data_IF_367654630443
#
_entry.id   IF_367654630443
#
_cell.length_a   1.000
_cell.length_b   1.000
_cell.length_c   1.000
_cell.angle_alpha   90.00
_cell.angle_beta   90.00
_cell.angle_gamma   90.00
#
_symmetry.space_group_name_H-M   'P 1'
#
loop_
_entity.id
_entity.type
_entity.pdbx_description
1 polymer ?
#
# COMPACT_ATOMS: atom_id res chain seq x y z
N UNK A 1 8.59 21.22 -0.35
CA UNK A 1 9.32 22.12 0.12
C UNK A 1 10.71 22.70 1.01
N UNK A 2 11.84 23.11 1.08
CA UNK A 2 12.48 22.75 2.20
C UNK A 2 12.65 23.25 3.59
N UNK A 3 12.00 24.39 3.83
CA UNK A 3 11.07 25.14 4.92
C UNK A 3 10.41 23.59 5.62
N UNK A 4 9.93 22.78 5.16
CA UNK A 4 8.84 22.09 5.16
C UNK A 4 9.72 20.68 5.82
N UNK A 5 10.60 20.38 5.31
CA UNK A 5 11.64 19.46 5.37
C UNK A 5 12.65 19.84 6.73
N UNK A 6 12.87 21.07 7.22
CA UNK A 6 13.78 21.73 7.79
C UNK A 6 12.76 21.51 9.62
N UNK A 7 11.48 22.02 9.36
CA UNK A 7 10.48 21.87 10.01
C UNK A 7 10.20 20.99 10.82
N UNK A 8 9.84 19.59 9.93
CA UNK A 8 9.85 18.40 10.29
C UNK A 8 11.42 17.63 10.92
N UNK A 9 12.90 17.88 10.42
CA UNK A 9 13.84 17.51 11.16
C UNK A 9 14.07 18.22 12.69
N UNK A 10 13.59 19.17 12.17
CA UNK A 10 14.00 19.77 14.06
C UNK A 10 13.19 19.78 14.71
N UNK A 11 11.73 19.39 14.71
CA UNK A 11 10.79 18.77 15.50
C UNK A 11 11.27 17.54 16.18
N UNK A 12 11.43 18.10 17.48
CA UNK A 12 11.93 16.39 18.04
C UNK A 12 10.56 15.50 18.29
N UNK A 13 9.27 15.89 18.50
CA UNK A 13 8.23 14.74 17.99
C UNK A 13 8.03 14.04 17.18
N UNK A 14 8.44 14.85 15.72
CA UNK A 14 7.98 14.27 14.24
C UNK A 14 9.42 13.24 14.10
N UNK A 15 10.74 14.01 14.31
CA UNK A 15 11.71 13.35 14.13
C UNK A 15 12.35 12.13 15.00
N UNK A 16 12.16 12.13 15.96
CA UNK A 16 12.91 11.26 17.46
C UNK A 16 11.41 10.69 17.73
N UNK A 17 10.51 10.82 18.20
CA UNK A 17 9.87 10.28 18.62
C UNK A 17 8.52 9.39 17.78
N UNK A 18 7.91 9.92 17.03
CA UNK A 18 7.09 9.24 15.64
C UNK A 18 8.17 8.63 14.94
N UNK A 19 9.38 9.50 14.25
CA UNK A 19 10.49 8.45 13.76
C UNK A 19 9.86 8.76 11.90
N UNK A 20 9.06 10.11 11.35
CA UNK A 20 9.46 10.53 10.50
C UNK A 20 10.06 10.18 9.42
N UNK A 21 10.03 10.58 8.06
CA UNK A 21 10.77 10.47 7.20
C UNK A 21 11.70 11.14 6.85
N UNK A 22 11.32 12.60 7.70
CA UNK A 22 11.74 13.96 7.75
C UNK A 22 11.88 14.59 6.14
N UNK A 23 10.92 14.13 5.13
CA UNK A 23 10.60 14.40 3.66
C UNK A 23 9.75 15.87 3.96
N UNK A 24 9.23 16.30 5.27
CA UNK A 24 8.34 17.41 5.35
C UNK A 24 6.68 17.01 4.78
N UNK A 25 6.35 15.97 4.75
CA UNK A 25 5.35 15.67 4.79
C UNK A 25 4.28 15.97 5.40
N UNK A 26 4.73 15.75 6.91
CA UNK A 26 3.92 15.91 7.92
C UNK A 26 3.66 17.56 8.10
N UNK A 27 4.72 18.17 8.32
CA UNK A 27 4.36 19.53 7.85
C UNK A 27 3.26 20.07 6.93
N UNK A 28 3.94 19.93 5.50
CA UNK A 28 3.06 20.18 4.67
C UNK A 28 1.67 20.06 4.78
N UNK A 29 1.02 18.90 5.32
CA UNK A 29 -0.22 18.27 5.31
C UNK A 29 -0.68 19.23 6.45
N UNK A 30 0.22 19.80 7.30
CA UNK A 30 -0.61 20.77 8.63
C UNK A 30 -0.86 21.72 7.81
N UNK A 31 0.26 22.49 7.17
CA UNK A 31 -0.18 23.80 6.26
C UNK A 31 -1.17 24.12 5.27
N UNK A 32 -1.36 22.68 4.39
CA UNK A 32 -2.42 22.50 3.97
C UNK A 32 -3.89 22.21 4.37
N UNK A 33 -3.72 21.66 6.06
CA UNK A 33 -5.00 21.67 6.55
C UNK A 33 -5.67 23.21 7.21
N UNK A 34 -4.70 23.99 7.37
CA UNK A 34 -4.62 25.28 7.22
C UNK A 34 -4.88 26.62 6.26
N UNK A 35 -5.42 25.77 5.22
CA UNK A 35 -5.29 26.38 3.76
C UNK A 35 -4.25 27.23 3.18
N UNK A 36 -3.09 27.45 3.73
CA UNK A 36 -2.04 27.66 3.62
C UNK A 36 -0.68 27.48 2.75
N UNK A 37 -0.99 26.34 2.22
CA UNK A 37 0.22 25.74 1.11
C UNK A 37 0.42 26.11 -0.60
N UNK A 38 1.26 26.73 -0.54
CA UNK A 38 1.11 26.96 -2.23
C UNK A 38 1.09 25.49 -3.06
N UNK A 39 0.51 25.85 -4.04
CA UNK A 39 0.17 24.92 -4.97
C UNK A 39 0.71 25.04 -6.27
N UNK A 40 0.69 23.02 -6.91
CA UNK A 40 1.74 23.01 -8.28
C UNK A 40 1.55 24.50 -9.45
N UNK A 41 0.37 24.65 -9.04
CA UNK A 41 0.44 26.05 -10.62
C UNK A 41 1.27 27.55 -10.09
N UNK A 42 1.80 27.58 -8.88
CA UNK A 42 2.33 28.19 -8.32
C UNK A 42 3.84 28.55 -8.46
N UNK A 43 4.04 27.50 -8.97
CA UNK A 43 5.70 26.95 -8.89
C UNK A 43 6.26 26.77 -10.76
N UNK A 44 6.88 28.14 -11.16
CA UNK A 44 7.01 27.99 -12.40
C UNK A 44 7.96 27.00 -12.84
N UNK A 45 8.93 26.02 -12.15
CA UNK A 45 9.25 25.21 -12.69
C UNK A 45 8.58 24.08 -12.94
N UNK A 46 7.24 23.66 -12.42
CA UNK A 46 6.15 22.86 -12.87
C UNK A 46 5.30 22.88 -13.92
N UNK A 47 5.20 24.50 -13.70
CA UNK A 47 4.36 24.75 -14.89
C UNK A 47 3.94 23.69 -16.37
N UNK A 48 4.71 23.34 -16.83
CA UNK A 48 4.54 22.63 -18.02
C UNK A 48 3.69 21.39 -17.94
N UNK A 49 4.25 20.78 -16.31
CA UNK A 49 3.53 19.50 -16.07
C UNK A 49 2.17 19.66 -15.08
N UNK A 50 1.78 20.68 -15.38
CA UNK A 50 0.86 21.03 -14.33
C UNK A 50 -1.14 20.96 -15.56
N UNK A 51 -1.78 20.18 -14.91
CA UNK A 51 -3.16 19.49 -16.49
C UNK A 51 -4.21 19.38 -14.89
N UNK A 52 -5.37 19.18 -15.57
CA UNK A 52 -6.02 18.52 -14.82
C UNK A 52 -6.59 17.20 -15.19
N UNK A 53 -5.96 17.18 -13.93
CA UNK A 53 -5.61 14.89 -13.90
C UNK A 53 -7.45 14.46 -13.61
N UNK A 54 -8.30 15.09 -12.89
CA UNK A 54 -9.35 14.19 -13.03
C UNK A 54 -10.12 14.19 -14.20
N UNK A 55 -9.86 15.61 -15.27
CA UNK A 55 -10.60 15.27 -16.18
C UNK A 55 -9.73 14.12 -17.26
N UNK A 56 -8.66 14.28 -17.51
CA UNK A 56 -7.75 12.86 -17.85
C UNK A 56 -8.30 11.79 -17.50
N UNK A 57 -8.72 11.72 -16.08
CA UNK A 57 -9.09 9.94 -15.47
C UNK A 57 -10.05 10.18 -16.01
N UNK A 58 -11.48 10.60 -16.14
CA UNK A 58 -12.69 10.50 -16.53
C UNK A 58 -12.44 10.31 -17.91
N UNK A 59 -12.15 11.35 -18.75
CA UNK A 59 -11.79 11.10 -20.16
C UNK A 59 -11.01 9.38 -20.27
N UNK A 60 -10.47 9.06 -19.64
CA UNK A 60 -9.95 7.78 -20.01
C UNK A 60 -11.13 6.97 -19.62
N UNK A 61 -11.25 6.65 -18.38
CA UNK A 61 -12.46 6.02 -17.99
C UNK A 61 -13.82 6.07 -18.62
N UNK A 62 -13.90 7.13 -19.49
CA UNK A 62 -15.51 7.16 -20.86
C UNK A 62 -14.75 6.52 -21.78
N UNK A 63 -13.89 6.41 -22.24
CA UNK A 63 -13.28 5.57 -23.48
C UNK A 63 -12.83 4.48 -23.19
N UNK A 64 -13.41 4.25 -22.01
CA UNK A 64 -13.11 2.20 -22.10
C UNK A 64 -11.52 2.32 -21.71
N UNK A 65 -10.52 3.33 -21.32
CA UNK A 65 -9.31 3.01 -21.07
C UNK A 65 -9.23 2.07 -19.32
N UNK A 66 -8.62 1.14 -19.33
CA UNK A 66 -7.68 1.16 -18.16
C UNK A 66 -7.37 2.28 -17.25
N UNK A 67 -7.34 2.43 -15.41
CA UNK A 67 -6.91 3.45 -15.32
C UNK A 67 -6.37 2.69 -13.97
N UNK A 68 -5.05 2.93 -13.46
CA UNK A 68 -4.42 2.20 -11.97
C UNK A 68 -4.44 3.33 -11.59
N UNK A 69 -4.22 3.46 -10.16
CA UNK A 69 -4.13 4.26 -9.31
C UNK A 69 -3.16 3.31 -8.24
N UNK A 70 -2.41 4.06 -7.35
CA UNK A 70 -1.00 3.29 -6.92
C UNK A 70 -1.30 4.65 -5.45
N UNK A 71 -1.76 3.62 -4.58
CA UNK A 71 -1.45 4.36 -3.18
C UNK A 71 -0.23 4.13 -2.34
N UNK A 72 -0.08 5.46 -1.52
CA UNK A 72 0.51 5.34 0.03
C UNK A 72 0.07 5.78 0.56
N UNK A 73 0.35 5.48 2.25
CA UNK A 73 1.22 4.31 2.26
C UNK A 73 0.64 2.87 2.19
N UNK A 74 1.04 2.05 3.66
CA UNK A 74 0.40 0.71 4.01
C UNK A 74 -0.74 0.99 5.06
N UNK A 75 -1.95 0.13 5.12
CA UNK A 75 -2.97 0.78 5.55
C UNK A 75 -2.61 0.84 7.23
N UNK A 76 -1.88 -0.03 8.15
CA UNK A 76 -1.65 0.35 9.17
C UNK A 76 -0.75 1.76 9.93
N UNK A 77 -0.64 2.11 8.71
CA UNK A 77 0.36 3.93 8.53
C UNK A 77 -1.00 4.66 8.67
N UNK A 78 -2.36 4.16 8.36
CA UNK A 78 -3.68 5.31 8.22
C UNK A 78 -3.44 6.16 9.72
N UNK A 79 -3.41 7.45 9.35
CA UNK A 79 -3.52 8.66 10.18
C UNK A 79 -5.71 8.03 10.81
N UNK A 80 -6.12 7.55 10.37
CA UNK A 80 -7.64 7.28 11.36
C UNK A 80 -7.58 5.45 11.99
N UNK A 81 -6.70 4.70 11.05
CA UNK A 81 -6.89 3.42 11.57
C UNK A 81 -5.52 2.71 11.76
N UNK A 82 -4.49 3.79 11.79
CA UNK A 82 -3.27 2.81 12.05
C UNK A 82 -2.86 3.26 13.72
N UNK A 83 -1.95 3.05 13.95
CA UNK A 83 -1.46 2.84 15.52
C UNK A 83 -1.11 4.09 15.82
N UNK A 84 -2.11 5.21 15.73
CA UNK A 84 -1.96 6.69 16.54
C UNK A 84 -1.19 6.79 17.18
N UNK A 85 -0.18 7.60 17.28
CA UNK A 85 0.51 8.85 16.96
C UNK A 85 1.77 7.98 15.87
N UNK A 86 1.65 6.63 15.56
CA UNK A 86 2.69 6.03 14.85
C UNK A 86 2.51 6.25 13.68
N UNK A 87 1.88 7.00 13.19
CA UNK A 87 1.41 6.50 11.74
C UNK A 87 1.75 7.87 10.74
N UNK A 88 1.19 7.96 9.31
CA UNK A 88 1.77 9.17 8.55
C UNK A 88 0.16 10.22 8.84
N UNK A 89 0.27 11.30 8.13
CA UNK A 89 -0.50 12.71 8.13
C UNK A 89 -1.59 12.43 7.25
N UNK A 90 -2.13 11.22 6.93
CA UNK A 90 -3.44 10.99 6.24
C UNK A 90 -3.61 10.09 6.44
N UNK A 91 -5.05 9.65 5.99
CA UNK A 91 -5.26 7.64 5.56
C UNK A 91 -4.90 7.66 4.86
N UNK A 92 -4.56 6.14 4.35
CA UNK A 92 -4.09 5.59 3.39
C UNK A 92 -5.07 4.47 2.66
N UNK A 93 -5.95 4.47 2.81
CA UNK A 93 -7.34 3.44 2.86
C UNK A 93 -6.88 3.39 1.15
N UNK A 94 -7.82 2.46 0.24
CA UNK A 94 -8.51 2.53 -1.10
C UNK A 94 -9.00 3.77 -1.45
N UNK A 95 -10.00 4.09 -0.06
CA UNK A 95 -11.19 5.39 0.04
C UNK A 95 -10.35 6.25 -0.35
N UNK A 96 -9.32 6.57 0.49
CA UNK A 96 -8.26 8.16 0.55
C UNK A 96 -7.36 7.83 -1.05
N UNK A 97 -6.94 6.85 -1.14
CA UNK A 97 -6.54 6.76 -3.04
C UNK A 97 -7.33 7.31 -4.15
N UNK A 98 -8.91 7.11 -3.78
CA UNK A 98 -9.71 7.71 -5.33
C UNK A 98 -9.97 8.72 -4.81
N UNK A 99 -9.90 9.36 -3.39
CA UNK A 99 -10.18 10.88 -2.98
C UNK A 99 -9.30 12.01 -3.66
N UNK A 100 -7.73 11.06 -3.95
CA UNK A 100 -6.64 11.90 -4.02
C UNK A 100 -6.57 12.29 -5.58
N UNK A 101 -7.42 11.63 -6.62
CA UNK A 101 -7.27 11.33 -7.91
C UNK A 101 -8.50 12.30 -8.65
N UNK A 102 -9.45 12.10 -7.80
CA UNK A 102 -11.00 12.35 -7.94
C UNK A 102 -11.60 11.56 -8.66
N UNK A 103 -11.64 9.90 -8.18
CA UNK A 103 -12.05 8.96 -8.71
C UNK A 103 -13.54 8.64 -7.71
N UNK A 104 -14.71 8.12 -8.13
CA UNK A 104 -16.04 8.54 -7.18
C UNK A 104 -15.54 6.75 -6.86
N UNK A 105 -16.33 6.43 -5.28
CA UNK A 105 -15.96 4.88 -5.11
C UNK A 105 -17.08 3.82 -5.82
N UNK A 106 -18.25 4.42 -6.60
CA UNK A 106 -18.70 3.50 -7.65
C UNK A 106 -18.07 3.42 -8.83
N UNK A 107 -16.91 3.54 -9.07
CA UNK A 107 -15.81 4.22 -10.64
C UNK A 107 -14.82 2.58 -10.13
N UNK A 108 -14.61 2.29 -9.19
CA UNK A 108 -13.73 1.46 -8.81
C UNK A 108 -14.09 -0.23 -9.07
N UNK A 109 -13.14 -0.79 -9.48
CA UNK A 109 -13.76 -1.91 -10.33
C UNK A 109 -12.95 -3.43 -9.46
N UNK A 110 -11.87 -2.81 -8.97
CA UNK A 110 -11.02 -3.67 -8.19
C UNK A 110 -10.04 -3.34 -7.16
N UNK A 111 -9.74 -3.63 -6.30
CA UNK A 111 -9.00 -2.89 -4.96
C UNK A 111 -7.94 -4.19 -4.75
N UNK A 112 -6.91 -3.91 -4.91
CA UNK A 112 -5.42 -4.92 -4.82
C UNK A 112 -4.74 -4.58 -3.41
N UNK A 113 -4.93 -4.92 -2.64
CA UNK A 113 -4.19 -5.14 -1.21
C UNK A 113 -2.77 -5.77 -1.22
N UNK A 114 -1.44 -5.35 -0.86
CA UNK A 114 -0.45 -6.14 -1.20
C UNK A 114 0.53 -6.31 0.12
N UNK A 115 0.41 -7.91 0.53
CA UNK A 115 0.64 -7.96 1.24
C UNK A 115 2.28 -8.48 1.24
N UNK A 116 2.85 -8.96 2.28
CA UNK A 116 4.48 -9.11 2.57
C UNK A 116 4.23 -10.61 2.99
N UNK A 117 5.09 -11.51 2.90
CA UNK A 117 4.81 -12.49 3.64
C UNK A 117 5.62 -13.06 5.13
N UNK A 118 5.63 -11.88 5.13
CA UNK A 118 5.97 -11.48 6.39
C UNK A 118 6.23 -9.41 7.27
N UNK A 119 5.69 -9.29 8.32
CA UNK A 119 5.22 -7.81 8.58
C UNK A 119 6.79 -6.76 8.98
N UNK A 120 7.13 -5.89 8.02
CA UNK A 120 8.03 -5.16 8.63
C UNK A 120 7.49 -3.80 8.98
N UNK A 121 8.44 -3.01 9.79
CA UNK A 121 7.85 -2.01 10.48
C UNK A 121 9.20 -0.22 10.50
N UNK A 122 8.77 0.42 9.97
CA UNK A 122 9.74 1.63 9.71
C UNK A 122 9.29 2.63 11.13
N UNK A 123 10.59 3.03 12.08
CA UNK A 123 10.47 3.74 12.88
C UNK A 123 9.31 3.19 13.87
N UNK A 124 9.31 4.30 15.11
CA UNK A 124 8.66 3.58 16.67
C UNK A 124 7.28 3.38 15.86
N UNK A 125 6.67 2.38 17.65
CA UNK A 125 5.91 2.15 17.56
C UNK A 125 5.82 0.60 17.70
N UNK A 126 4.24 0.16 18.17
CA UNK A 126 3.82 -1.15 18.57
C UNK A 126 4.25 -2.07 17.28
N UNK A 127 4.82 -3.51 17.59
CA UNK A 127 4.70 -4.41 16.45
C UNK A 127 4.58 -5.71 17.49
N UNK A 128 3.60 -6.32 17.32
CA UNK A 128 3.12 -7.93 17.88
C UNK A 128 3.95 -8.91 17.39
N UNK A 129 4.35 -9.66 17.93
CA UNK A 129 5.69 -10.65 17.54
C UNK A 129 6.68 -10.19 16.67
N UNK A 130 7.23 -9.13 17.21
CA UNK A 130 8.32 -8.39 16.66
C UNK A 130 9.60 -9.77 17.08
N UNK A 131 10.46 -10.02 16.23
CA UNK A 131 11.66 -10.53 16.53
C UNK A 131 12.47 -9.70 16.70
N UNK A 132 13.73 -10.88 17.21
CA UNK A 132 15.16 -10.09 17.99
C UNK A 132 15.74 -9.98 16.78
N UNK A 133 16.51 -8.93 16.41
CA UNK A 133 17.27 -8.97 15.33
C UNK A 133 18.19 -9.93 14.84
N UNK A 134 19.06 -10.35 15.62
CA UNK A 134 19.59 -11.66 15.18
C UNK A 134 18.83 -13.18 14.56
N UNK A 135 17.45 -12.95 15.16
CA UNK A 135 16.56 -13.98 14.25
C UNK A 135 16.54 -13.47 13.05
N UNK A 136 16.00 -12.08 12.84
CA UNK A 136 15.99 -11.57 11.91
C UNK A 136 17.20 -11.58 10.44
N UNK A 137 17.79 -11.51 10.83
CA UNK A 137 19.27 -11.67 10.07
C UNK A 137 19.66 -13.06 9.64
N UNK A 138 19.16 -13.94 10.80
CA UNK A 138 19.48 -15.31 10.12
C UNK A 138 18.22 -15.79 9.24
N UNK A 139 17.45 -15.35 9.49
CA UNK A 139 16.25 -15.60 8.37
C UNK A 139 16.07 -14.76 7.10
N UNK A 140 17.20 -14.00 7.37
CA UNK A 140 17.49 -12.88 5.63
C UNK A 140 15.82 -12.28 5.31
N UNK A 141 15.17 -11.19 6.91
CA UNK A 141 14.53 -10.50 6.71
C UNK A 141 14.87 -8.79 6.80
N UNK A 142 16.05 -8.67 6.97
CA UNK A 142 16.92 -7.24 7.24
C UNK A 142 16.42 -6.60 5.32
N UNK A 143 15.55 -5.51 6.26
CA UNK A 143 15.29 -4.63 5.16
C UNK A 143 15.97 -3.58 5.97
N UNK A 144 15.79 -2.39 4.68
CA UNK A 144 16.61 -0.81 5.37
C UNK A 144 15.22 0.22 4.52
N UNK A 145 14.84 1.02 5.10
CA UNK A 145 14.16 2.18 4.67
C UNK A 145 14.86 2.61 3.72
N UNK A 146 14.48 3.03 2.40
CA UNK A 146 14.97 3.91 1.02
C UNK A 146 15.30 4.89 1.22
N UNK A 147 14.16 5.89 2.10
CA UNK A 147 14.27 7.32 1.85
C UNK A 147 15.32 7.89 3.19
N UNK A 148 15.11 6.36 4.49
CA UNK A 148 15.98 6.94 5.84
C UNK A 148 17.16 6.02 6.05
N UNK A 149 17.17 5.14 5.27
CA UNK A 149 18.14 3.79 5.75
C UNK A 149 18.31 3.36 6.32
N UNK A 150 17.09 3.43 7.96
CA UNK A 150 17.07 3.14 8.89
C UNK A 150 16.48 1.62 8.59
N UNK A 151 17.18 0.38 9.56
CA UNK A 151 16.82 -0.69 9.59
C UNK A 151 14.89 -1.11 9.91
N UNK A 152 14.48 -1.78 9.49
CA UNK A 152 13.12 -2.10 9.58
C UNK A 152 13.03 -3.20 10.57
N UNK A 153 12.31 -3.37 11.19
CA UNK A 153 11.90 -4.44 12.58
C UNK A 153 10.82 -5.26 11.66
N UNK A 154 10.89 -6.66 12.05
CA UNK A 154 10.43 -7.70 11.35
C UNK A 154 9.19 -8.43 12.31
N UNK A 155 8.52 -9.23 11.63
CA UNK A 155 7.68 -9.91 12.32
C UNK A 155 6.83 -10.85 11.60
N UNK A 156 6.66 -11.93 12.36
CA UNK A 156 5.73 -13.30 11.52
C UNK A 156 4.25 -12.53 10.68
N UNK A 157 3.62 -13.28 9.92
CA UNK A 157 2.44 -12.88 8.99
C UNK A 157 1.71 -12.73 10.44
N UNK A 158 0.69 -11.82 10.34
CA UNK A 158 -0.38 -11.19 11.21
C UNK A 158 -1.90 -11.58 10.59
N UNK A 159 -2.52 -12.51 10.45
CA UNK A 159 -3.46 -13.03 9.80
C UNK A 159 -4.96 -12.09 10.74
N UNK A 160 -4.32 -11.73 11.79
CA UNK A 160 -5.86 -10.37 12.19
C UNK A 160 -5.71 -9.40 11.77
N UNK A 161 -4.06 -8.68 11.30
CA UNK A 161 -3.63 -7.30 10.56
C UNK A 161 -4.39 -7.93 9.41
N UNK A 162 -4.07 -9.03 8.82
CA UNK A 162 -4.56 -9.14 6.96
C UNK A 162 -5.92 -8.36 6.68
N UNK A 163 -6.99 -9.53 7.84
CA UNK A 163 -7.93 -9.56 7.89
C UNK A 163 -8.90 -7.59 8.25
N UNK A 164 -8.54 -7.28 8.91
CA UNK A 164 -8.96 -5.92 9.66
C UNK A 164 -8.05 -5.20 7.97
N UNK A 165 -7.14 -5.20 7.26
CA UNK A 165 -6.83 -4.69 6.06
C UNK A 165 -7.94 -4.83 5.22
N UNK A 166 -7.76 -6.03 4.66
CA UNK A 166 -9.02 -6.35 3.74
C UNK A 166 -10.55 -5.62 3.76
N UNK A 167 -10.78 -5.48 5.00
CA UNK A 167 -12.35 -5.59 5.51
C UNK A 167 -12.50 -3.43 5.21
N UNK A 168 -10.94 -3.13 5.62
CA UNK A 168 -10.78 -1.48 5.63
C UNK A 168 -10.90 -0.90 4.29
N UNK A 169 -10.14 -1.94 3.45
CA UNK A 169 -9.90 -0.94 2.03
C UNK A 169 -11.12 -2.05 0.75
N UNK A 170 -11.73 -3.21 1.32
CA UNK A 170 -12.83 -3.42 0.27
C UNK A 170 -12.22 -4.20 -0.76
N UNK A 171 -10.94 -5.07 -0.03
CA UNK A 171 -10.08 -5.16 -0.94
C UNK A 171 -10.35 -7.23 -2.34
N UNK A 172 -10.64 -6.63 -3.31
CA UNK A 172 -11.19 -7.97 -4.18
C UNK A 172 -10.13 -8.90 -4.81
N UNK A 173 -8.88 -8.40 -4.05
CA UNK A 173 -7.39 -9.37 -4.38
C UNK A 173 -6.50 -8.85 -3.65
N UNK A 174 -5.69 -10.01 -3.27
CA UNK A 174 -4.26 -10.03 -2.91
C UNK A 174 -3.07 -10.20 -3.84
N UNK A 175 -2.27 -9.21 -3.59
CA UNK A 175 -0.85 -9.61 -4.31
C UNK A 175 0.07 -9.76 -3.01
N UNK A 176 0.30 -11.13 -2.74
CA UNK A 176 1.92 -11.18 -1.98
C UNK A 176 2.83 -11.98 -2.34
N UNK A 177 3.75 -10.96 -1.69
CA UNK A 177 4.78 -10.53 -2.41
C UNK A 177 6.40 -11.41 -1.19
N UNK A 178 7.52 -11.52 -0.81
CA UNK A 178 8.35 -11.79 -0.81
C UNK A 178 8.47 -13.21 0.00
N UNK A 179 7.48 -14.02 -0.84
CA UNK A 179 7.35 -15.19 -0.75
C UNK A 179 8.69 -16.25 -0.42
N UNK A 180 9.51 -15.97 -1.23
CA UNK A 180 10.74 -16.27 -1.60
C UNK A 180 11.74 -16.30 -0.61
N UNK A 181 11.47 -15.01 0.30
CA UNK A 181 11.98 -15.05 1.56
C UNK A 181 11.49 -15.91 2.75
N UNK A 182 10.45 -16.14 2.44
CA UNK A 182 9.78 -17.11 3.71
C UNK A 182 10.18 -18.53 3.50
N UNK A 183 9.89 -18.35 2.20
CA UNK A 183 10.69 -19.99 1.45
C UNK A 183 11.23 -20.26 0.06
N UNK A 184 12.97 -20.18 0.21
CA UNK A 184 14.14 -20.33 -0.44
C UNK A 184 13.26 -20.96 -1.50
N UNK A 185 12.57 -22.29 -1.75
CA UNK A 185 12.31 -22.89 -2.59
C UNK A 185 11.51 -21.96 -3.76
N UNK A 186 10.50 -21.20 -2.89
CA UNK A 186 9.53 -20.74 -3.99
C UNK A 186 10.96 -19.18 -4.93
N UNK A 187 11.79 -19.24 -5.03
CA UNK A 187 12.16 -18.65 -5.57
C UNK A 187 12.87 -18.84 -7.33
N UNK A 188 12.19 -17.53 -8.06
CA UNK A 188 11.94 -17.49 -9.38
C UNK A 188 10.92 -18.64 -10.21
N UNK A 189 10.20 -19.40 -8.68
CA UNK A 189 8.48 -19.88 -9.60
C UNK A 189 7.96 -19.37 -10.19
N UNK A 190 7.17 -19.71 -11.98
CA UNK A 190 6.31 -19.12 -12.28
C UNK A 190 5.27 -19.67 -12.76
N UNK A 191 5.17 -20.64 -12.30
CA UNK A 191 4.04 -21.63 -12.81
C UNK A 191 3.27 -22.09 -10.90
N UNK A 192 2.51 -22.18 -10.64
CA UNK A 192 1.31 -22.16 -9.48
C UNK A 192 1.78 -23.34 -8.77
N UNK A 193 1.78 -24.08 -9.93
CA UNK A 193 1.74 -26.12 -9.91
C UNK A 193 3.29 -26.36 -8.94
N UNK A 194 3.79 -25.44 -9.51
CA UNK A 194 5.75 -26.04 -9.28
C UNK A 194 5.89 -25.03 -7.34
N UNK A 195 5.28 -24.40 -7.40
CA UNK A 195 5.37 -23.75 -5.61
C UNK A 195 5.68 -24.68 -4.75
N UNK A 196 6.28 -24.69 -3.99
CA UNK A 196 6.45 -26.09 -2.84
C UNK A 196 5.15 -25.75 -1.81
N UNK A 197 4.74 -26.93 -1.73
CA UNK A 197 3.62 -27.12 -1.22
C UNK A 197 2.71 -26.43 0.45
N UNK A 198 4.16 -26.23 1.23
CA UNK A 198 4.30 -25.06 2.49
C UNK A 198 3.87 -23.69 1.70
N UNK A 199 4.53 -23.36 0.21
CA UNK A 199 4.10 -22.19 0.28
C UNK A 199 2.68 -21.73 -0.47
N UNK A 200 2.01 -22.89 -1.34
CA UNK A 200 0.86 -22.95 -1.79
C UNK A 200 0.23 -22.78 -0.22
N UNK A 201 0.26 -23.89 0.24
CA UNK A 201 -0.13 -23.37 2.33
C UNK A 201 -0.79 -22.86 2.62
N UNK A 202 0.46 -21.89 2.66
CA UNK A 202 0.73 -20.56 2.95
C UNK A 202 -0.11 -19.41 2.36
N UNK A 203 -0.31 -19.48 1.27
CA UNK A 203 -1.37 -18.51 0.32
C UNK A 203 -2.73 -19.11 0.72
N UNK A 204 -3.33 -20.43 0.54
CA UNK A 204 -4.53 -20.86 0.46
C UNK A 204 -4.99 -20.67 2.28
N UNK A 205 -4.17 -20.23 3.06
CA UNK A 205 -4.33 -19.95 4.31
C UNK A 205 -4.70 -18.55 4.29
N UNK A 206 -4.04 -17.36 3.60
CA UNK A 206 -4.40 -16.36 3.60
C UNK A 206 -6.20 -15.93 3.19
N UNK A 207 -6.11 -16.47 1.46
CA UNK A 207 -7.28 -16.82 1.60
C UNK A 207 -8.08 -17.07 2.11
N UNK A 208 -8.23 -17.86 2.98
CA UNK A 208 -9.25 -18.83 3.46
C UNK A 208 -9.54 -17.74 4.96
N UNK A 209 -8.77 -17.08 5.61
CA UNK A 209 -8.62 -16.39 6.47
C UNK A 209 -9.22 -15.05 6.46
N UNK A 210 -9.50 -14.59 5.28
CA UNK A 210 -9.93 -13.40 4.61
C UNK A 210 -10.21 -13.11 3.60
N UNK A 211 -10.76 -14.37 3.36
CA UNK A 211 -11.97 -14.75 2.11
C UNK A 211 -11.86 -13.27 0.89
N UNK A 212 -10.36 -13.29 0.33
CA UNK A 212 -10.21 -12.39 -0.81
C UNK A 212 -9.41 -13.64 -1.65
N UNK A 213 -9.16 -13.92 -2.77
CA UNK A 213 -8.22 -14.33 -3.38
C UNK A 213 -6.86 -13.59 -3.64
N UNK A 214 -5.91 -14.91 -3.15
CA UNK A 214 -4.67 -14.40 -3.75
C UNK A 214 -4.35 -14.32 -5.11
N UNK A 215 -4.38 -13.64 -5.96
CA UNK A 215 -3.98 -13.25 -7.27
C UNK A 215 -2.61 -13.29 -7.71
N UNK A 216 -1.81 -12.59 -7.22
CA UNK A 216 -0.53 -12.15 -7.63
C UNK A 216 0.35 -12.94 -6.72
N UNK A 217 1.39 -13.63 -6.86
CA UNK A 217 2.27 -14.07 -6.31
C UNK A 217 4.08 -13.74 -6.66
N UNK A 218 4.31 -12.72 -5.56
CA UNK A 218 5.98 -12.38 -6.15
C UNK A 218 6.83 -13.43 -5.47
N UNK A 219 7.60 -14.28 -6.46
CA UNK A 219 8.82 -15.29 -6.04
C UNK A 219 9.82 -15.02 -6.57
N UNK A 220 10.18 -13.25 -5.95
CA UNK A 220 11.26 -12.75 -6.34
C UNK A 220 11.87 -11.28 -6.29
N UNK A 221 12.85 -10.85 -6.11
CA UNK A 221 13.07 -9.36 -6.39
C UNK A 221 12.61 -8.97 -7.87
N UNK A 222 13.07 -9.74 -9.06
CA UNK A 222 12.92 -9.38 -9.95
C UNK A 222 11.09 -9.21 -10.74
N UNK A 223 11.40 -8.27 -12.01
CA UNK A 223 9.78 -7.67 -12.65
C UNK A 223 8.90 -9.25 -13.50
N UNK A 224 9.38 -10.07 -13.29
CA UNK A 224 9.04 -11.47 -13.99
C UNK A 224 9.23 -12.93 -12.72
N UNK A 225 9.60 -12.60 -11.19
CA UNK A 225 9.72 -13.21 -10.01
C UNK A 225 7.89 -13.20 -10.01
N UNK A 226 6.92 -13.61 -10.46
CA UNK A 226 5.52 -13.01 -10.58
C UNK A 226 4.67 -14.23 -10.98
N UNK A 227 3.87 -15.15 -10.52
CA UNK A 227 2.92 -15.74 -10.72
C UNK A 227 1.66 -15.40 -10.71
N UNK A 228 1.20 -15.03 -11.67
CA UNK A 228 -0.35 -14.27 -12.22
C UNK A 228 -1.64 -14.95 -12.43
N UNK A 229 -2.27 -15.54 -11.45
CA UNK A 229 -3.01 -16.38 -11.21
C UNK A 229 -4.88 -15.69 -11.61
N UNK A 230 -4.61 -14.28 -12.41
CA UNK A 230 -5.95 -13.45 -12.36
C UNK A 230 -6.37 -14.23 -13.84
N UNK A 231 -7.63 -14.16 -13.71
CA UNK A 231 -8.35 -14.52 -14.95
C UNK A 231 -7.69 -13.76 -16.54
N UNK A 232 -8.06 -14.05 -17.62
CA UNK A 232 -7.38 -13.42 -18.29
C UNK A 232 -8.31 -12.62 -18.71
N UNK A 233 -8.10 -11.25 -18.61
CA UNK A 233 -9.42 -9.72 -18.60
C UNK A 233 -10.51 -9.86 -20.10
N UNK A 234 -11.08 -11.10 -20.42
CA UNK A 234 -12.06 -11.19 -21.33
C UNK A 234 -13.70 -10.82 -20.46
N UNK A 235 -13.86 -9.96 -20.10
CA UNK A 235 -14.81 -8.43 -20.74
C UNK A 235 -15.37 -7.26 -19.65
N UNK A 236 -15.96 -6.36 -20.11
CA UNK A 236 -16.46 -5.33 -19.19
C UNK A 236 -17.60 -5.92 -18.60
N UNK A 237 -17.09 -5.68 -17.23
CA UNK A 237 -18.49 -6.07 -15.85
C UNK A 237 -19.38 -4.99 -15.97
N UNK A 238 -20.55 -5.56 -16.92
CA UNK A 238 -22.03 -4.78 -16.71
C UNK A 238 -22.04 -4.50 -15.34
N UNK A 239 -21.91 -3.06 -14.68
CA UNK A 239 -22.39 -2.57 -13.66
C UNK A 239 -23.75 -2.38 -13.69
N UNK A 240 -24.31 -3.32 -12.98
CA UNK A 240 -25.93 -3.32 -12.62
C UNK A 240 -26.05 -2.12 -12.07
N UNK A 241 -27.30 -1.28 -13.29
CA UNK A 241 -27.78 -0.32 -13.02
C UNK A 241 -28.82 -0.06 -11.70
N UNK A 242 -28.37 0.79 -10.77
CA UNK A 242 -28.81 1.01 -9.46
C UNK A 242 -30.44 1.39 -9.71
N UNK A 243 -31.39 0.21 -9.63
CA UNK A 243 -32.22 0.66 -9.35
C UNK A 243 -32.95 1.42 -8.47
N UNK A 244 -33.20 2.73 -8.76
CA UNK A 244 -33.55 3.75 -7.74
C UNK A 244 -35.08 3.13 -7.38
N UNK A 245 -35.27 2.48 -6.09
CA UNK A 245 -36.50 2.00 -6.02
C UNK A 245 -36.71 3.69 -5.12
N UNK A 246 -37.02 4.57 -5.46
CA UNK A 246 -38.10 5.85 -5.07
C UNK A 246 -38.98 4.74 -4.21
N UNK A 247 -39.00 5.41 -2.72
CA UNK A 247 -40.42 5.25 -1.98
C UNK A 247 -40.50 7.01 -1.44
#
# INVERSE_FOLDING_TARGET
>A
EERHKTQECESEHLSNKIGSTKSGVGACNAERALRMVRLARQETSLRPYVGDTVAEIHQALSNGRNVMVEGTQGTFLSLYHGTYPFVTSKDVTASQACADVGIGPTDVDDVMIIFKAYVTRVGEGPLEGQLDRDEVLRRGWMEHGTVTGRERRAAPFDFKLAKRAVQLNAATQIALTKLDVLYPKAKGVRDYLNLPKEARDFAAAIERETNVPVTLIGTGPDEKDIIDKRPARNAPRLKAALVSKRR
#
